data_IF_649719776311
#
_entry.id   IF_649719776311
#
_cell.length_a   1.000
_cell.length_b   1.000
_cell.length_c   1.000
_cell.angle_alpha   90.00
_cell.angle_beta   90.00
_cell.angle_gamma   90.00
#
_symmetry.space_group_name_H-M   'P 1'
#
loop_
_entity.id
_entity.type
_entity.pdbx_description
1 polymer ?
#
# COMPACT_ATOMS: atom_id res chain seq x y z
N UNK A 1 -3.75 8.41 15.83
CA UNK A 1 -3.84 6.47 15.52
C UNK A 1 -3.90 6.13 14.00
N UNK A 2 -2.89 5.20 14.07
CA UNK A 2 -2.61 4.77 12.87
C UNK A 2 -3.46 3.43 12.49
N UNK A 3 -4.25 3.62 11.56
CA UNK A 3 -5.46 2.07 11.00
C UNK A 3 -4.74 1.83 9.82
N UNK A 4 -5.38 0.49 9.26
CA UNK A 4 -4.78 -0.25 7.83
C UNK A 4 -5.62 -0.97 7.64
N UNK A 5 -5.65 -1.09 6.10
CA UNK A 5 -6.94 -1.71 5.28
C UNK A 5 -6.40 -1.94 3.91
N UNK A 6 -6.91 -2.84 3.20
CA UNK A 6 -6.47 -3.27 1.99
C UNK A 6 -7.71 -3.17 0.94
N UNK A 7 -6.98 -2.88 -0.54
CA UNK A 7 -7.73 -3.21 -2.12
C UNK A 7 -9.07 -2.73 -2.09
N UNK A 8 -9.18 -1.52 -2.31
CA UNK A 8 -10.04 -0.57 -2.23
C UNK A 8 -10.94 -0.64 -3.52
N UNK A 9 -10.45 -0.65 -4.19
CA UNK A 9 -10.25 -0.94 -6.15
C UNK A 9 -11.02 0.25 -6.22
N UNK A 10 -11.52 1.47 -5.63
CA UNK A 10 -12.17 2.76 -6.49
C UNK A 10 -13.74 2.59 -5.60
N UNK A 11 -13.83 1.61 -4.86
CA UNK A 11 -15.07 1.45 -4.20
C UNK A 11 -15.34 2.41 -3.25
N UNK A 12 -16.25 3.32 -3.32
CA UNK A 12 -16.51 4.14 -2.22
C UNK A 12 -17.30 4.12 -0.86
N UNK A 13 -18.04 2.80 -1.07
CA UNK A 13 -19.09 2.44 -0.18
C UNK A 13 -18.19 1.86 0.77
N UNK A 14 -16.83 1.41 0.59
CA UNK A 14 -15.98 0.83 1.72
C UNK A 14 -15.75 1.96 2.68
N UNK A 15 -15.58 3.44 2.44
CA UNK A 15 -15.42 4.48 3.30
C UNK A 15 -17.27 4.88 4.11
N UNK A 16 -18.24 3.94 4.12
CA UNK A 16 -19.14 3.67 4.94
C UNK A 16 -19.52 3.44 6.22
N UNK A 17 -18.29 2.69 6.08
CA UNK A 17 -18.15 1.32 7.47
C UNK A 17 -18.01 2.34 8.22
N UNK A 18 -18.53 1.65 9.66
CA UNK A 18 -18.79 2.17 10.92
C UNK A 18 -17.57 2.76 11.47
N UNK A 19 -16.52 1.71 11.58
CA UNK A 19 -15.08 2.07 11.89
C UNK A 19 -14.40 3.24 11.34
N UNK A 20 -14.45 3.33 9.65
CA UNK A 20 -13.96 4.14 9.25
C UNK A 20 -14.88 5.73 9.95
N UNK A 21 -16.04 5.44 9.84
CA UNK A 21 -16.52 6.97 10.44
C UNK A 21 -16.43 7.28 11.88
N UNK A 22 -15.36 6.37 12.63
CA UNK A 22 -14.88 6.74 13.95
C UNK A 22 -13.50 7.37 13.84
N UNK A 23 -13.15 7.22 12.47
CA UNK A 23 -11.66 8.69 12.76
C UNK A 23 -12.21 9.79 12.57
N UNK A 24 -10.98 10.52 13.20
CA UNK A 24 -10.92 11.98 13.47
C UNK A 24 -9.77 12.65 12.93
N UNK A 25 -9.68 13.91 13.26
CA UNK A 25 -8.62 14.87 13.27
C UNK A 25 -7.39 14.09 13.47
N UNK A 26 -6.32 14.05 12.87
CA UNK A 26 -5.02 13.23 12.78
C UNK A 26 -4.77 12.21 12.77
N UNK A 27 -5.95 10.82 13.03
CA UNK A 27 -6.28 9.71 12.46
C UNK A 27 -5.42 9.85 10.91
N UNK A 28 -4.49 8.07 10.76
CA UNK A 28 -4.47 8.00 9.06
C UNK A 28 -5.03 7.01 9.12
N UNK A 29 -5.31 6.51 7.79
CA UNK A 29 -5.49 5.42 7.67
C UNK A 29 -4.73 4.96 6.35
N UNK A 30 -3.89 3.73 6.63
CA UNK A 30 -2.90 3.33 5.40
C UNK A 30 -3.65 2.48 4.80
N UNK A 31 -3.80 2.38 3.39
CA UNK A 31 -3.91 1.38 2.03
C UNK A 31 -3.31 0.58 1.91
N UNK A 32 -3.58 -1.35 1.82
CA UNK A 32 -2.45 -1.76 1.66
C UNK A 32 -2.80 -1.67 -0.40
N UNK A 33 -2.14 -0.96 -1.14
CA UNK A 33 -2.27 -1.18 -2.25
C UNK A 33 -3.79 -0.92 -2.96
N UNK A 34 -4.13 -1.08 -4.53
CA UNK A 34 -5.14 -1.17 -5.07
C UNK A 34 -5.96 0.34 -4.54
N UNK A 35 -5.74 1.26 -4.41
CA UNK A 35 -6.61 2.11 -4.30
C UNK A 35 -7.13 2.42 -4.93
N UNK A 36 -7.40 2.49 -6.55
CA UNK A 36 -8.58 2.44 -7.22
C UNK A 36 -9.29 3.76 -7.57
N UNK A 37 -8.83 4.78 -7.00
CA UNK A 37 -9.54 6.24 -7.02
C UNK A 37 -9.24 6.61 -8.10
N UNK A 38 -7.71 6.97 -8.88
CA UNK A 38 -7.26 7.77 -10.00
C UNK A 38 -6.82 6.80 -10.92
N UNK A 39 -7.99 6.94 -11.80
CA UNK A 39 -8.15 5.61 -12.99
C UNK A 39 -7.80 6.40 -14.30
N UNK A 40 -9.26 7.85 -14.54
CA UNK A 40 -9.78 7.95 -15.91
C UNK A 40 -9.65 9.98 -15.76
N UNK A 41 -9.82 10.13 -14.30
CA UNK A 41 -10.09 11.60 -14.36
C UNK A 41 -11.96 11.73 -15.41
N UNK A 42 -12.52 10.62 -14.76
CA UNK A 42 -14.08 10.72 -15.13
C UNK A 42 -15.18 11.59 -13.79
N UNK A 43 -16.04 11.99 -14.19
CA UNK A 43 -17.01 12.62 -13.13
C UNK A 43 -16.90 11.66 -12.15
N UNK A 44 -17.25 10.98 -12.17
CA UNK A 44 -17.25 9.52 -11.04
C UNK A 44 -16.08 10.33 -9.94
N UNK A 45 -14.87 9.96 -10.66
CA UNK A 45 -13.90 9.50 -9.97
C UNK A 45 -13.57 10.93 -9.31
N UNK A 46 -14.07 12.15 -10.18
CA UNK A 46 -13.65 13.26 -8.79
C UNK A 46 -14.79 13.92 -8.02
N UNK A 47 -15.92 12.95 -8.10
CA UNK A 47 -17.00 13.22 -7.12
C UNK A 47 -16.42 12.32 -6.28
N UNK A 48 -15.84 10.95 -6.51
CA UNK A 48 -15.34 10.44 -5.09
C UNK A 48 -14.34 11.03 -4.24
N UNK A 49 -13.28 11.51 -5.40
CA UNK A 49 -12.10 12.50 -4.44
C UNK A 49 -12.63 13.30 -3.99
N UNK A 50 -13.44 14.17 -4.07
CA UNK A 50 -14.26 14.94 -3.52
C UNK A 50 -14.91 14.84 -2.34
N UNK A 51 -15.19 13.22 -2.17
CA UNK A 51 -15.87 13.05 -1.03
C UNK A 51 -14.78 12.54 0.00
N UNK A 52 -14.01 12.01 -0.40
CA UNK A 52 -12.44 11.56 0.11
C UNK A 52 -12.06 12.55 0.88
N UNK A 53 -11.47 13.62 -0.22
CA UNK A 53 -11.60 14.63 0.65
C UNK A 53 -11.96 16.05 1.50
N UNK A 54 -13.15 15.74 1.96
CA UNK A 54 -14.21 15.87 2.82
C UNK A 54 -13.84 15.46 4.40
N UNK A 55 -13.12 14.38 4.16
CA UNK A 55 -13.01 13.16 5.83
C UNK A 55 -11.79 14.13 6.59
N UNK A 56 -11.91 14.13 7.92
CA UNK A 56 -10.92 14.86 8.66
C UNK A 56 -10.06 14.29 8.66
N UNK A 57 -9.42 13.21 8.54
CA UNK A 57 -8.37 12.12 8.75
C UNK A 57 -7.93 12.00 7.11
N UNK A 58 -6.29 11.73 7.17
CA UNK A 58 -5.15 11.01 6.37
C UNK A 58 -5.74 9.77 5.73
N UNK A 59 -5.88 10.22 4.43
CA UNK A 59 -5.95 8.91 3.53
C UNK A 59 -4.57 8.79 3.21
N UNK A 60 -3.74 7.65 3.53
CA UNK A 60 -2.19 7.06 2.77
C UNK A 60 -2.57 5.75 1.98
N UNK A 61 -1.91 5.38 0.86
CA UNK A 61 -1.95 4.50 0.57
C UNK A 61 -0.67 3.91 0.05
N UNK A 62 -0.74 2.70 -0.92
CA UNK A 62 0.42 2.74 -1.66
C UNK A 62 -0.11 1.79 -2.61
N UNK A 63 0.52 1.92 -3.81
CA UNK A 63 0.05 1.61 -5.11
C UNK A 63 -0.10 -0.10 -4.96
N UNK A 64 -0.58 -0.51 -6.03
CA UNK A 64 -0.93 -1.98 -5.85
C UNK A 64 -0.85 -2.08 -7.90
N UNK A 65 -1.15 -3.55 -8.09
CA UNK A 65 -1.41 -4.26 -9.19
C UNK A 65 -2.34 -3.02 -10.17
N UNK A 66 -3.61 -2.59 -9.55
CA UNK A 66 -4.47 -1.80 -10.47
C UNK A 66 -4.71 -0.44 -10.26
N UNK A 67 -3.76 0.04 -10.42
CA UNK A 67 -3.65 1.28 -10.56
C UNK A 67 -3.16 2.09 -12.23
N UNK A 68 -3.59 3.58 -12.42
CA UNK A 68 -3.09 4.17 -13.52
C UNK A 68 -2.04 4.70 -13.03
N UNK A 69 -0.80 4.19 -13.70
CA UNK A 69 0.35 4.56 -13.06
C UNK A 69 0.94 6.06 -13.77
N UNK A 70 0.45 6.62 -15.70
CA UNK A 70 0.67 7.86 -15.87
C UNK A 70 -0.15 8.72 -15.03
N UNK A 71 -1.22 8.72 -14.55
CA UNK A 71 -1.82 9.79 -14.02
C UNK A 71 -1.28 9.76 -12.24
N UNK A 72 -1.03 8.73 -11.84
CA UNK A 72 -0.48 8.45 -10.04
C UNK A 72 0.89 9.06 -10.23
N UNK A 73 1.80 9.33 -11.68
CA UNK A 73 2.95 10.05 -11.47
C UNK A 73 2.98 11.48 -11.70
N UNK A 74 2.11 11.94 -12.37
CA UNK A 74 1.56 12.86 -12.96
C UNK A 74 1.46 14.00 -11.55
N UNK A 75 0.91 13.80 -10.14
CA UNK A 75 0.92 14.08 -8.77
C UNK A 75 2.40 14.27 -8.05
N UNK A 76 2.46 15.61 -8.08
CA UNK A 76 3.60 16.72 -7.34
C UNK A 76 4.19 15.79 -6.04
N UNK A 77 5.45 15.66 -6.37
CA UNK A 77 6.34 14.76 -5.56
C UNK A 77 6.79 16.32 -4.07
N UNK A 78 6.14 15.36 -3.14
CA UNK A 78 7.08 16.18 -1.68
C UNK A 78 7.39 15.00 -0.81
N UNK A 79 8.30 15.71 0.32
CA UNK A 79 8.85 15.02 1.56
C UNK A 79 7.48 15.18 2.53
N UNK A 80 7.04 13.97 3.38
CA UNK A 80 5.86 13.54 4.15
C UNK A 80 6.22 12.83 5.42
N UNK A 81 6.61 13.14 6.32
CA UNK A 81 6.83 12.91 7.45
C UNK A 81 8.26 11.72 7.64
N UNK A 82 9.13 11.92 7.06
CA UNK A 82 10.21 11.33 6.60
C UNK A 82 10.16 10.59 5.00
N UNK A 83 9.49 10.51 4.63
CA UNK A 83 9.54 9.35 3.20
C UNK A 83 9.18 10.61 2.20
N UNK A 84 9.38 10.22 0.55
CA UNK A 84 8.86 10.83 -0.39
C UNK A 84 7.19 10.20 -0.18
N UNK A 85 6.32 11.34 -0.77
CA UNK A 85 4.86 10.91 -1.14
C UNK A 85 4.94 11.56 -2.81
N UNK A 86 4.04 10.89 -3.05
CA UNK A 86 2.87 11.69 -4.27
C UNK A 86 1.62 12.52 -3.52
N UNK A 87 1.59 13.74 -3.64
CA UNK A 87 0.77 14.64 -2.95
C UNK A 87 -1.03 14.64 -3.86
N UNK A 88 -1.68 13.53 -3.60
CA UNK A 88 -3.05 13.67 -4.29
C UNK A 88 -3.82 14.94 -4.20
N UNK A 89 -4.34 15.15 -2.37
CA UNK A 89 -4.90 16.06 -2.20
C UNK A 89 -4.29 16.69 -1.03
N UNK A 90 -5.17 17.28 0.04
CA UNK A 90 -4.45 17.60 1.46
C UNK A 90 -4.34 17.28 1.98
N UNK A 91 -5.15 15.60 1.85
CA UNK A 91 -5.17 14.64 3.01
C UNK A 91 -5.20 13.15 2.38
N UNK A 92 -5.33 13.18 1.08
CA UNK A 92 -4.68 11.96 0.27
C UNK A 92 -3.50 11.97 -0.35
N UNK A 93 -2.55 10.46 0.14
CA UNK A 93 -1.62 10.65 0.38
C UNK A 93 -0.97 9.47 -0.84
N UNK A 94 0.08 9.32 -1.64
CA UNK A 94 0.60 8.39 -2.09
C UNK A 94 1.75 7.82 -1.63
N UNK A 95 1.84 6.62 -0.82
CA UNK A 95 3.16 6.86 0.02
C UNK A 95 4.04 5.78 -1.30
N UNK A 96 5.44 6.73 -1.58
CA UNK A 96 6.23 6.12 -2.58
C UNK A 96 7.02 4.93 -2.17
N UNK A 97 7.05 3.56 -3.17
CA UNK A 97 8.03 2.48 -3.11
C UNK A 97 9.03 2.55 -2.09
N UNK A 98 9.33 1.53 -1.06
CA UNK A 98 10.64 1.77 -0.73
C UNK A 98 11.37 2.68 0.10
N UNK A 99 9.87 3.53 1.13
CA UNK A 99 10.37 4.66 2.11
C UNK A 99 9.97 4.30 3.42
N UNK A 100 10.63 5.19 4.14
CA UNK A 100 10.27 4.74 5.37
C UNK A 100 9.76 5.91 6.17
N UNK A 101 8.29 5.60 6.89
CA UNK A 101 7.62 6.91 7.45
C UNK A 101 7.42 7.07 8.87
N UNK A 102 7.81 8.29 9.78
CA UNK A 102 7.97 8.66 10.68
C UNK A 102 6.12 9.03 11.43
N UNK A 103 5.27 7.97 11.59
CA UNK A 103 4.07 8.17 11.65
C UNK A 103 3.14 8.16 13.15
N UNK A 104 2.90 9.43 13.90
CA UNK A 104 2.74 8.79 15.21
C UNK A 104 3.76 8.13 16.25
N UNK A 105 5.22 8.27 15.79
CA UNK A 105 6.53 7.64 16.75
C UNK A 105 6.70 6.47 15.79
N UNK A 106 5.55 6.13 15.09
CA UNK A 106 6.13 4.76 14.69
C UNK A 106 6.50 4.85 13.23
N UNK A 107 8.02 3.90 12.84
CA UNK A 107 8.64 3.88 11.68
C UNK A 107 7.82 2.96 10.74
N UNK A 108 7.42 3.09 9.67
CA UNK A 108 6.91 2.76 8.51
C UNK A 108 7.28 2.21 7.52
N UNK A 109 8.07 1.16 7.17
CA UNK A 109 8.45 0.76 6.00
C UNK A 109 7.36 0.19 4.62
N UNK A 110 6.91 1.20 3.90
CA UNK A 110 6.22 0.65 2.74
C UNK A 110 6.61 0.63 1.31
N UNK A 111 6.08 -0.79 0.91
CA UNK A 111 6.19 -0.85 -0.34
C UNK A 111 5.32 -1.46 -1.40
N UNK A 112 5.18 -0.79 -2.64
CA UNK A 112 3.71 -1.19 -2.90
C UNK A 112 4.20 -1.89 -4.35
N UNK A 113 3.35 -1.60 -5.18
CA UNK A 113 3.55 -2.58 -6.65
C UNK A 113 3.29 -3.99 -6.16
N UNK A 114 3.08 -5.36 -7.37
CA UNK A 114 3.05 -6.31 -7.79
C UNK A 114 3.17 -6.73 -9.17
N UNK A 115 2.46 -7.84 -8.91
CA UNK A 115 2.05 -8.50 -10.58
C UNK A 115 0.80 -8.87 -10.75
N UNK A 116 0.52 -8.26 -11.94
CA UNK A 116 -1.24 -8.87 -12.46
C UNK A 116 -1.62 -9.98 -12.88
N UNK A 117 -1.79 -11.29 -12.35
CA UNK A 117 -2.53 -12.37 -13.51
C UNK A 117 -3.41 -12.10 -14.42
N UNK A 118 -4.28 -11.41 -14.72
CA UNK A 118 -4.79 -11.23 -15.97
C UNK A 118 -4.32 -9.74 -16.62
N UNK A 119 -2.93 -10.17 -16.67
CA UNK A 119 -2.54 -9.52 -17.75
C UNK A 119 -2.24 -9.65 -19.50
N UNK A 120 -2.65 -10.97 -19.78
CA UNK A 120 -2.97 -11.43 -20.78
C UNK A 120 -4.54 -11.10 -21.34
N UNK A 121 -5.63 -10.75 -20.43
CA UNK A 121 -6.56 -10.33 -20.82
C UNK A 121 -7.31 -9.10 -20.56
N UNK A 122 -6.18 -7.83 -20.01
CA UNK A 122 -5.80 -6.74 -19.91
C UNK A 122 -5.73 -6.45 -21.48
N UNK A 123 -6.69 -5.48 -22.17
CA UNK A 123 -6.88 -5.09 -23.24
C UNK A 123 -6.32 -3.79 -23.32
N UNK A 124 -5.50 -3.05 -24.09
CA UNK A 124 -4.55 -2.39 -24.70
C UNK A 124 -4.62 -1.01 -24.04
N UNK A 125 -4.15 -0.69 -22.93
CA UNK A 125 -4.38 0.73 -22.18
C UNK A 125 -4.81 0.44 -20.84
N UNK A 126 -4.96 -0.63 -20.04
CA UNK A 126 -5.76 -1.01 -18.65
C UNK A 126 -4.55 -1.96 -18.10
N UNK A 127 -3.22 -1.55 -18.81
CA UNK A 127 -1.93 -2.59 -17.81
C UNK A 127 -0.62 -1.57 -17.80
N UNK A 128 -0.15 -1.74 -16.85
CA UNK A 128 1.49 -0.47 -16.95
C UNK A 128 2.42 -1.57 -16.52
N UNK A 129 3.29 -1.73 -16.92
CA UNK A 129 4.49 -2.57 -16.81
C UNK A 129 5.28 -1.96 -15.18
N UNK A 130 5.15 -0.66 -15.20
CA UNK A 130 5.06 0.06 -13.46
C UNK A 130 4.96 -0.70 -12.34
N UNK A 131 3.11 -1.31 -12.52
CA UNK A 131 3.33 -2.39 -11.34
C UNK A 131 4.17 -3.18 -10.54
N UNK A 132 5.47 -3.52 -11.56
CA UNK A 132 5.98 -4.87 -11.26
C UNK A 132 6.90 -3.45 -10.72
N UNK A 133 7.60 -3.59 -9.50
CA UNK A 133 8.86 -2.68 -8.76
C UNK A 133 9.80 -2.97 -9.36
N UNK A 134 10.96 -1.80 -9.58
CA UNK A 134 12.12 -1.72 -10.62
C UNK A 134 12.64 -2.37 -9.56
N UNK A 135 14.13 -3.12 -9.90
CA UNK A 135 15.28 -3.37 -8.96
C UNK A 135 16.09 -1.67 -8.64
N UNK A 136 15.66 -0.59 -9.07
CA UNK A 136 16.25 0.57 -8.21
C UNK A 136 14.91 1.06 -7.10
N UNK A 137 14.10 0.85 -7.26
CA UNK A 137 13.01 0.97 -6.05
C UNK A 137 13.08 0.18 -5.15
N UNK A 138 13.96 -1.50 -5.37
CA UNK A 138 13.74 -2.01 -4.21
C UNK A 138 15.67 -2.14 -4.08
N UNK A 139 16.64 -1.27 -4.42
CA UNK A 139 17.63 -0.51 -3.80
C UNK A 139 17.69 0.56 -3.17
N UNK A 140 16.67 1.20 -3.20
CA UNK A 140 16.33 2.31 -2.52
C UNK A 140 15.46 2.06 -1.26
N UNK A 141 14.25 0.62 -1.31
CA UNK A 141 14.37 0.12 -0.17
C UNK A 141 15.55 -0.50 1.11
N UNK A 142 16.07 -1.36 0.54
CA UNK A 142 17.43 -1.75 0.96
C UNK A 142 18.49 -0.57 1.56
N UNK A 143 18.17 0.59 1.00
CA UNK A 143 19.04 1.49 1.03
C UNK A 143 18.24 2.35 2.69
N UNK A 144 17.55 2.73 2.60
CA UNK A 144 16.39 3.16 3.46
C UNK A 144 16.48 2.65 4.88
N UNK A 145 16.20 1.05 4.82
CA UNK A 145 16.35 -0.02 5.67
C UNK A 145 17.58 0.26 6.38
N UNK A 146 18.83 -0.09 5.63
CA UNK A 146 20.21 0.29 6.28
C UNK A 146 20.61 1.69 6.95
N UNK A 147 19.65 2.69 6.25
CA UNK A 147 19.98 3.64 6.82
C UNK A 147 19.24 3.95 8.20
N UNK A 148 18.15 3.13 8.97
CA UNK A 148 17.49 2.95 9.70
C UNK A 148 17.94 2.04 10.48
N UNK A 149 19.02 1.18 10.49
CA UNK A 149 19.84 0.10 10.90
C UNK A 149 18.47 -1.54 11.08
N UNK A 150 17.91 -1.25 9.89
CA UNK A 150 16.90 -2.16 9.67
C UNK A 150 16.10 -2.48 10.79
N UNK A 151 15.64 -1.41 11.59
CA UNK A 151 14.81 -1.54 12.79
C UNK A 151 13.42 -0.60 12.28
N UNK A 152 12.37 -1.28 12.21
CA UNK A 152 11.38 -0.43 11.65
C UNK A 152 10.06 -0.88 12.54
N UNK A 153 9.08 -0.21 12.94
CA UNK A 153 7.67 -1.08 13.69
C UNK A 153 6.45 -1.56 12.83
N UNK A 154 6.45 -1.25 11.92
CA UNK A 154 5.66 -1.87 10.85
C UNK A 154 6.67 -2.04 9.39
N UNK A 155 5.81 -3.36 9.00
CA UNK A 155 6.03 -2.74 7.30
C UNK A 155 4.48 -3.15 7.12
N UNK A 156 4.48 -2.28 6.08
CA UNK A 156 3.11 -2.72 4.78
C UNK A 156 3.52 -2.72 3.74
N UNK A 157 2.91 -3.57 2.63
CA UNK A 157 3.20 -3.70 1.85
C UNK A 157 1.65 -3.75 0.49
N UNK A 158 1.76 -3.87 -0.47
CA UNK A 158 0.77 -4.54 -1.91
C UNK A 158 1.11 -5.98 -1.75
N UNK A 159 2.27 -6.69 -1.98
CA UNK A 159 2.27 -7.87 -2.18
C UNK A 159 2.94 -8.75 -1.15
N UNK A 160 2.22 -9.86 -0.91
CA UNK A 160 3.03 -10.62 0.30
C UNK A 160 4.63 -11.34 0.01
N UNK A 161 4.87 -11.29 0.78
CA UNK A 161 6.15 -12.40 0.60
C UNK A 161 6.14 -13.74 0.19
N UNK A 162 7.06 -14.01 -0.60
CA UNK A 162 7.09 -15.47 -1.12
C UNK A 162 6.08 -16.61 -0.86
N UNK A 163 6.69 -16.75 0.70
CA UNK A 163 6.53 -17.92 1.75
C UNK A 163 4.64 -17.79 2.03
N UNK A 164 4.61 -16.62 1.79
CA UNK A 164 3.22 -16.37 2.59
C UNK A 164 2.37 -16.07 1.28
N UNK A 165 2.12 -16.08 -0.12
CA UNK A 165 1.93 -16.33 -1.36
C UNK A 165 1.34 -18.32 -1.54
N UNK A 166 2.83 -19.21 -1.12
CA UNK A 166 2.46 -20.37 -0.94
C UNK A 166 1.37 -20.69 0.04
N UNK A 167 1.76 -20.28 1.15
CA UNK A 167 0.70 -20.45 2.57
C UNK A 167 -0.70 -20.36 2.14
N UNK A 168 -0.80 -19.31 1.81
CA UNK A 168 -2.44 -18.80 1.12
C UNK A 168 -2.85 -19.35 -0.53
N UNK A 169 -2.37 -19.89 -0.64
CA UNK A 169 -2.38 -20.38 -2.27
C UNK A 169 -2.85 -19.30 -3.17
N UNK A 170 -2.09 -17.66 -3.01
CA UNK A 170 -2.47 -16.88 -3.66
C UNK A 170 -1.14 -16.52 -4.91
N UNK A 171 -1.34 -16.87 -6.27
CA UNK A 171 -0.60 -16.46 -7.41
C UNK A 171 0.49 -17.05 -7.17
N UNK A 172 0.10 -18.57 -6.74
CA UNK A 172 1.20 -19.36 -6.16
C UNK A 172 2.79 -19.68 -7.52
N UNK A 173 2.35 -19.32 -8.61
CA UNK A 173 2.95 -19.76 -9.68
C UNK A 173 3.94 -18.23 -10.77
N UNK A 174 3.43 -17.13 -9.72
CA UNK A 174 4.45 -16.13 -9.93
C UNK A 174 4.68 -15.32 -8.70
N UNK A 175 6.49 -15.44 -9.68
CA UNK A 175 7.76 -14.94 -8.15
C UNK A 175 8.26 -13.87 -9.37
N UNK A 176 7.98 -12.59 -8.34
CA UNK A 176 9.01 -11.42 -9.46
C UNK A 176 9.99 -10.92 -7.90
N UNK A 177 10.90 -10.13 -8.53
CA UNK A 177 12.15 -10.07 -7.80
C UNK A 177 12.03 -9.33 -6.24
N UNK A 178 10.48 -8.62 -5.75
CA UNK A 178 10.05 -8.34 -5.16
C UNK A 178 9.87 -8.88 -3.97
N UNK A 179 9.71 -10.14 -4.36
CA UNK A 179 9.05 -11.56 -3.68
C UNK A 179 10.38 -12.01 -2.70
N UNK A 180 11.56 -11.89 -3.34
CA UNK A 180 12.58 -12.32 -2.64
C UNK A 180 13.12 -11.36 -2.18
N UNK A 181 13.21 -9.77 -1.99
CA UNK A 181 13.73 -9.23 -1.01
C UNK A 181 12.43 -9.21 -0.13
N UNK A 182 11.26 -9.43 -0.08
CA UNK A 182 10.20 -9.45 1.26
C UNK A 182 10.75 -10.67 1.91
N UNK A 183 11.58 -11.73 1.49
CA UNK A 183 12.15 -13.09 2.24
C UNK A 183 13.38 -12.53 2.80
N UNK A 184 13.75 -11.40 2.35
CA UNK A 184 15.29 -11.15 3.19
C UNK A 184 14.58 -10.16 4.26
N UNK A 185 13.61 -9.46 3.67
CA UNK A 185 13.64 -8.15 4.92
C UNK A 185 12.76 -9.27 5.78
N UNK A 186 12.04 -10.60 5.89
CA UNK A 186 11.91 -11.36 7.20
C UNK A 186 13.08 -11.89 7.61
N UNK A 187 13.90 -11.88 7.03
CA UNK A 187 15.34 -12.74 7.91
C UNK A 187 16.34 -11.42 8.25
N UNK A 188 16.26 -10.41 8.03
CA UNK A 188 17.16 -8.85 8.35
C UNK A 188 16.52 -7.56 8.87
N UNK A 189 15.24 -7.79 8.84
CA UNK A 189 14.43 -6.25 9.54
C UNK A 189 14.05 -6.86 10.74
N UNK A 190 14.52 -5.74 11.76
CA UNK A 190 13.13 -6.25 12.85
C UNK A 190 11.99 -5.55 12.97
N UNK A 191 11.10 -5.70 13.34
CA UNK A 191 9.84 -5.46 12.68
C UNK A 191 8.77 -5.79 13.66
N UNK A 192 7.78 -5.46 14.11
CA UNK A 192 6.56 -5.94 15.23
C UNK A 192 5.64 -6.48 14.21
N UNK A 193 5.01 -6.02 13.97
CA UNK A 193 3.91 -6.78 12.54
C UNK A 193 4.14 -6.40 11.14
N UNK A 194 3.32 -7.19 9.94
CA UNK A 194 3.63 -6.82 8.73
C UNK A 194 2.24 -6.93 8.13
N UNK A 195 1.58 -5.85 7.65
CA UNK A 195 0.14 -5.90 6.69
C UNK A 195 0.44 -6.04 5.15
N UNK A 196 -0.23 -6.55 4.82
CA UNK A 196 -0.21 -6.66 3.01
C UNK A 196 -1.45 -7.10 2.54
N UNK A 197 -1.28 -6.54 1.23
CA UNK A 197 -2.77 -6.67 0.86
C UNK A 197 -3.32 -7.42 -0.52
N UNK A 198 -3.88 -6.98 -1.39
CA UNK A 198 -3.64 -8.12 -2.62
C UNK A 198 -4.18 -9.84 -2.42
N UNK A 199 -4.42 -10.26 -1.31
CA UNK A 199 -5.30 -11.74 -1.19
C UNK A 199 -6.65 -11.68 -0.85
N UNK A 200 -7.55 -10.53 -1.28
CA UNK A 200 -8.71 -10.17 -1.09
C UNK A 200 -8.98 -10.98 0.21
N UNK A 201 -8.37 -11.23 1.23
CA UNK A 201 -8.87 -11.58 2.50
C UNK A 201 -8.78 -11.42 3.83
N UNK A 202 -9.57 -11.03 4.51
CA UNK A 202 -8.83 -10.75 6.36
C UNK A 202 -7.99 -11.70 6.73
N UNK A 203 -6.91 -12.15 7.25
CA UNK A 203 -6.54 -13.07 7.92
C UNK A 203 -4.91 -12.36 8.50
N UNK A 204 -4.90 -12.99 9.80
CA UNK A 204 -3.98 -12.85 10.98
C UNK A 204 -3.47 -14.28 10.75
N UNK A 205 -2.18 -14.36 10.36
CA UNK A 205 -0.83 -15.63 10.30
C UNK A 205 0.13 -15.60 11.09
N UNK A 206 0.52 -16.62 12.25
CA UNK A 206 1.05 -16.79 12.80
C UNK A 206 2.66 -15.92 12.85
N UNK A 207 2.91 -15.77 13.99
CA UNK A 207 4.00 -14.54 14.41
C UNK A 207 3.83 -12.95 14.22
N UNK A 208 3.46 -12.62 13.33
CA UNK A 208 3.37 -11.49 12.66
C UNK A 208 2.55 -10.68 11.84
N UNK A 209 2.13 -11.56 10.77
CA UNK A 209 1.31 -11.10 9.28
C UNK A 209 -0.15 -10.90 9.59
N UNK A 210 -0.21 -10.51 8.55
CA UNK A 210 -2.01 -9.71 8.62
C UNK A 210 -2.45 -9.39 7.01
N UNK A 211 -2.54 -10.44 6.42
CA UNK A 211 -3.57 -10.30 5.16
C UNK A 211 -4.88 -9.12 5.34
N UNK A 212 -4.88 -7.95 4.77
CA UNK A 212 -5.98 -6.67 4.92
C UNK A 212 -6.98 -6.27 3.84
N UNK A 213 -8.23 -7.21 3.58
CA UNK A 213 -9.15 -6.25 3.19
C UNK A 213 -9.97 -5.58 3.37
N UNK A 214 -11.00 -6.36 3.58
CA UNK A 214 -12.24 -5.32 4.21
C UNK A 214 -12.22 -5.11 5.93
N UNK A 215 -11.25 -4.98 6.50
CA UNK A 215 -11.23 -4.81 8.25
C UNK A 215 -10.22 -3.91 7.90
N UNK A 216 -10.86 -2.63 8.55
CA UNK A 216 -9.73 -1.59 9.17
C UNK A 216 -9.04 -2.20 10.93
N UNK A 217 -7.97 -2.52 10.38
CA UNK A 217 -7.06 -3.00 11.52
C UNK A 217 -6.39 -1.75 12.38
N UNK A 218 -6.64 -1.45 13.73
CA UNK A 218 -5.61 -0.36 14.47
C UNK A 218 -4.23 -0.88 14.40
N UNK A 219 -3.43 0.06 14.16
CA UNK A 219 -2.07 -0.46 14.69
C UNK A 219 -1.73 -0.45 16.37
N UNK A 220 -0.98 -0.90 16.88
CA UNK A 220 -1.11 -0.91 18.42
C UNK A 220 0.14 -1.72 18.52
#
# INVERSE_FOLDING_TARGET
>A
MIYVTGDTHGDIDRFKCKELKKLKQGDILIICGDFGFIWNRSKQERANLKKLMSLDYTIAFLDGCHENFDLLEDYPLMDWNGGKVHKIAHNIIHLMRGQIYNIQGKKIFAFGGGHSQDYEFRHDGDWWEREQPTHSEIVEGIRNLKEHDFEVDYVITHEPPASLKDCLGVDVLQRIEVHAFFEDVIKTVNYEKWFFGKCHIDKHIPLKFYAVFNTVTPLK
#
